data_IF_016637908244
#
_entry.id   IF_016637908244
#
_cell.length_a   1.000
_cell.length_b   1.000
_cell.length_c   1.000
_cell.angle_alpha   90.00
_cell.angle_beta   90.00
_cell.angle_gamma   90.00
#
_symmetry.space_group_name_H-M   'P 1'
#
loop_
_entity.id
_entity.type
_entity.pdbx_description
1 polymer ?
#
# COMPACT_ATOMS: atom_id res chain seq x y z
N UNK A 1 -37.47 -46.07 -7.72
CA UNK A 1 -36.50 -45.30 -8.02
C UNK A 1 -37.09 -43.86 -8.32
N UNK A 2 -36.28 -42.66 -7.71
CA UNK A 2 -35.33 -42.14 -6.71
C UNK A 2 -35.95 -41.41 -5.90
N UNK A 3 -35.89 -41.52 -4.72
CA UNK A 3 -36.21 -40.21 -3.78
C UNK A 3 -34.95 -39.60 -3.29
N UNK A 4 -35.65 -38.12 -4.03
CA UNK A 4 -34.24 -37.25 -3.57
C UNK A 4 -34.14 -36.59 -2.35
N UNK A 5 -32.83 -36.87 -1.52
CA UNK A 5 -32.52 -36.19 -0.28
C UNK A 5 -32.28 -34.73 -0.42
N UNK A 6 -32.79 -34.11 0.20
CA UNK A 6 -32.13 -32.78 1.10
C UNK A 6 -31.79 -32.53 1.90
N UNK A 7 -30.40 -32.19 1.31
CA UNK A 7 -29.62 -32.26 2.83
C UNK A 7 -29.71 -30.79 3.44
N UNK A 8 -30.28 -30.89 4.74
CA UNK A 8 -30.45 -29.90 5.85
C UNK A 8 -29.02 -29.39 6.14
N UNK A 9 -28.87 -27.96 5.84
CA UNK A 9 -27.15 -27.79 6.44
C UNK A 9 -27.99 -27.01 8.04
N UNK A 10 -27.16 -27.48 8.86
CA UNK A 10 -27.49 -26.86 10.19
C UNK A 10 -26.86 -26.20 10.39
N UNK A 11 -27.20 -24.63 11.07
CA UNK A 11 -25.90 -23.34 11.55
C UNK A 11 -26.34 -23.64 12.86
N UNK A 12 -25.02 -23.89 13.45
CA UNK A 12 -24.58 -23.67 14.65
C UNK A 12 -23.97 -22.75 14.83
N UNK A 13 -25.29 -21.91 15.93
CA UNK A 13 -25.05 -20.70 16.30
C UNK A 13 -24.21 -20.49 17.78
N UNK A 14 -22.84 -20.70 17.79
CA UNK A 14 -21.96 -20.67 19.17
C UNK A 14 -21.95 -19.40 20.24
N UNK A 15 -22.68 -19.23 21.40
CA UNK A 15 -23.19 -18.10 21.81
C UNK A 15 -22.22 -18.24 22.76
N UNK A 16 -20.73 -17.38 23.11
CA UNK A 16 -20.09 -17.12 23.87
C UNK A 16 -20.85 -16.04 25.10
N UNK A 17 -21.30 -15.85 25.72
CA UNK A 17 -21.27 -15.16 27.04
C UNK A 17 -20.27 -15.17 28.04
N UNK A 18 -19.40 -13.98 28.30
CA UNK A 18 -18.43 -13.50 29.09
C UNK A 18 -19.05 -12.60 30.05
N UNK A 19 -19.24 -13.03 31.48
CA UNK A 19 -19.97 -12.62 32.29
C UNK A 19 -19.17 -11.05 32.84
N UNK A 20 -20.16 -10.31 32.77
CA UNK A 20 -19.87 -9.23 33.65
C UNK A 20 -18.87 -9.43 35.37
N UNK A 21 -18.32 -9.45 35.82
CA UNK A 21 -17.80 -9.72 37.21
C UNK A 21 -17.39 -8.01 37.46
N UNK A 22 -17.82 -7.58 38.09
CA UNK A 22 -17.67 -6.24 38.64
C UNK A 22 -16.59 -6.55 40.00
N UNK A 23 -16.31 -5.30 39.89
CA UNK A 23 -15.06 -4.65 41.05
C UNK A 23 -15.04 -5.43 42.26
N UNK A 24 -13.11 -5.46 42.29
CA UNK A 24 -13.09 -5.43 43.56
C UNK A 24 -11.59 -4.65 43.89
N UNK A 25 -11.49 -3.69 44.51
CA UNK A 25 -10.21 -3.04 45.31
C UNK A 25 -9.01 -3.41 46.09
N UNK A 26 -8.38 -3.92 45.58
CA UNK A 26 -7.09 -3.53 46.63
C UNK A 26 -5.46 -3.74 45.93
N UNK A 27 -5.19 -2.02 46.35
CA UNK A 27 -3.81 -1.69 46.37
C UNK A 27 -2.45 -2.62 47.25
N UNK A 28 -2.05 -3.15 47.05
CA UNK A 28 -0.85 -3.77 47.65
C UNK A 28 0.53 -4.11 46.98
N UNK A 29 1.72 -3.62 47.58
CA UNK A 29 2.99 -3.04 47.31
C UNK A 29 4.06 -4.34 46.87
N UNK A 30 4.71 -4.62 46.25
CA UNK A 30 6.21 -5.03 46.41
C UNK A 30 6.56 -5.16 44.92
N UNK A 31 8.11 -4.96 44.92
CA UNK A 31 9.29 -5.01 43.53
C UNK A 31 9.28 -7.03 43.35
N UNK A 32 9.14 -6.89 42.34
CA UNK A 32 10.52 -7.76 41.18
C UNK A 32 10.58 -8.16 39.99
N UNK A 33 11.23 -7.60 39.34
CA UNK A 33 11.92 -8.12 37.96
C UNK A 33 11.67 -9.30 37.73
N UNK A 34 10.20 -9.23 36.27
CA UNK A 34 10.73 -9.64 35.24
C UNK A 34 10.21 -9.44 34.00
N UNK A 35 11.23 -9.41 32.86
CA UNK A 35 10.90 -9.69 31.36
C UNK A 35 10.21 -8.88 30.33
N UNK A 36 10.81 -7.72 29.80
CA UNK A 36 10.53 -7.17 28.71
C UNK A 36 10.49 -7.89 27.82
N UNK A 37 9.24 -8.57 27.37
CA UNK A 37 8.78 -9.14 25.77
C UNK A 37 7.51 -8.89 25.97
N UNK A 38 7.19 -7.90 25.60
CA UNK A 38 6.14 -8.07 24.70
C UNK A 38 6.07 -6.59 23.55
N UNK A 39 6.37 -6.58 22.28
CA UNK A 39 5.79 -5.71 21.15
C UNK A 39 5.55 -6.67 19.67
N UNK A 40 4.70 -7.91 19.96
CA UNK A 40 4.64 -8.26 18.96
C UNK A 40 2.97 -7.69 18.53
N UNK A 41 3.15 -6.86 17.75
CA UNK A 41 2.36 -6.35 17.60
C UNK A 41 1.82 -6.82 16.26
N UNK A 42 1.55 -7.81 16.01
CA UNK A 42 0.90 -8.49 15.00
C UNK A 42 -0.48 -8.15 14.83
N UNK A 43 -0.56 -6.67 14.03
CA UNK A 43 -1.77 -6.47 13.28
C UNK A 43 -1.57 -7.31 12.60
N UNK A 44 -2.67 -8.59 12.70
CA UNK A 44 -3.43 -9.56 11.41
C UNK A 44 -3.62 -8.13 10.29
N UNK A 45 -2.75 -8.25 9.31
CA UNK A 45 -2.70 -7.99 8.31
C UNK A 45 -3.76 -8.75 7.47
N UNK A 46 -4.88 -8.60 7.24
CA UNK A 46 -6.24 -9.20 6.53
C UNK A 46 -5.44 -8.99 5.07
N UNK A 47 -4.55 -9.83 4.68
CA UNK A 47 -4.03 -10.36 3.04
C UNK A 47 -5.36 -10.80 2.60
N UNK A 48 -6.43 -9.64 2.36
CA UNK A 48 -7.04 -10.04 0.44
C UNK A 48 -5.78 -9.39 -0.52
N UNK A 49 -5.01 -10.94 -0.89
CA UNK A 49 -3.23 -10.15 -1.39
C UNK A 49 -4.11 -9.50 -2.50
N UNK A 50 -3.98 -8.16 -2.88
CA UNK A 50 -4.87 -7.48 -3.95
C UNK A 50 -3.52 -7.83 -4.81
N UNK A 51 -4.29 -8.32 -6.18
CA UNK A 51 -3.79 -8.77 -7.22
C UNK A 51 -3.15 -7.52 -8.49
N UNK A 52 -1.52 -7.86 -8.34
CA UNK A 52 -1.50 -6.99 -9.26
C UNK A 52 -1.45 -7.73 -11.27
N UNK A 53 -2.08 -7.01 -11.15
CA UNK A 53 -2.21 -7.84 -12.97
C UNK A 53 -0.94 -7.13 -13.81
N UNK A 54 -0.73 -6.50 -13.48
CA UNK A 54 1.00 -6.19 -14.36
C UNK A 54 1.75 -6.09 -13.55
N UNK A 55 3.66 -6.52 -14.19
CA UNK A 55 4.56 -6.52 -13.31
C UNK A 55 5.38 -5.11 -13.52
N UNK A 56 6.05 -4.99 -12.79
CA UNK A 56 7.27 -3.71 -12.45
C UNK A 56 7.80 -3.05 -13.89
N UNK A 57 8.22 -4.25 -14.65
CA UNK A 57 8.48 -4.23 -16.26
C UNK A 57 7.52 -3.78 -16.74
N UNK A 58 6.45 -4.29 -17.12
CA UNK A 58 5.13 -3.82 -17.55
C UNK A 58 5.26 -2.30 -16.98
N UNK A 59 4.91 -1.81 -16.19
CA UNK A 59 4.82 -0.74 -15.60
C UNK A 59 5.76 0.95 -15.80
N UNK A 60 7.00 0.55 -16.04
CA UNK A 60 7.96 1.17 -16.51
C UNK A 60 8.09 1.08 -17.85
N UNK A 61 7.40 0.02 -18.90
CA UNK A 61 7.76 0.58 -20.33
C UNK A 61 6.20 1.31 -19.84
N UNK A 62 5.05 1.23 -19.76
CA UNK A 62 4.07 2.37 -19.77
C UNK A 62 4.45 3.74 -19.05
N UNK A 63 5.07 4.05 -18.21
CA UNK A 63 5.71 5.32 -17.24
C UNK A 63 6.44 5.65 -18.59
N UNK A 64 7.54 4.74 -19.49
CA UNK A 64 8.37 5.31 -20.28
C UNK A 64 7.50 5.79 -21.25
N UNK A 65 6.85 5.18 -21.72
CA UNK A 65 6.38 5.56 -23.32
C UNK A 65 5.19 6.86 -23.21
N UNK A 66 4.85 7.06 -21.52
CA UNK A 66 4.39 8.68 -21.37
C UNK A 66 4.78 9.93 -21.23
N UNK A 67 6.13 9.57 -20.80
CA UNK A 67 7.12 10.50 -20.57
C UNK A 67 7.78 10.47 -21.92
N UNK A 68 8.37 9.93 -22.66
CA UNK A 68 9.77 9.71 -23.75
C UNK A 68 9.60 11.43 -24.69
N UNK A 69 8.59 11.99 -24.47
CA UNK A 69 8.53 13.55 -25.15
C UNK A 69 8.28 14.51 -23.90
N UNK A 70 8.45 14.32 -23.13
CA UNK A 70 8.19 14.93 -21.62
C UNK A 70 9.53 15.51 -21.05
N UNK A 71 9.93 13.93 -20.49
CA UNK A 71 11.51 14.33 -19.78
C UNK A 71 12.00 12.99 -20.97
N UNK A 72 14.00 13.12 -20.68
CA UNK A 72 14.36 11.68 -21.07
C UNK A 72 13.85 10.83 -19.88
N UNK A 73 14.15 9.79 -20.85
CA UNK A 73 13.71 8.36 -20.40
C UNK A 73 14.50 7.68 -19.02
N UNK A 74 15.56 8.26 -18.89
CA UNK A 74 16.87 7.89 -17.87
C UNK A 74 16.21 8.65 -16.47
N UNK A 75 15.43 9.45 -16.56
CA UNK A 75 15.01 10.47 -15.98
C UNK A 75 13.85 9.96 -14.70
N UNK A 76 13.42 8.93 -15.18
CA UNK A 76 12.73 8.17 -13.99
C UNK A 76 13.20 6.79 -13.74
N UNK A 77 12.79 6.48 -11.98
CA UNK A 77 13.54 5.30 -11.70
C UNK A 77 12.27 4.67 -10.99
N UNK A 78 11.76 3.57 -10.98
CA UNK A 78 11.03 2.86 -10.09
C UNK A 78 11.65 2.96 -8.75
N UNK A 79 11.07 2.82 -7.45
CA UNK A 79 11.58 2.24 -6.43
C UNK A 79 12.15 1.25 -5.95
N UNK A 80 12.61 0.61 -4.92
CA UNK A 80 13.61 -0.17 -4.81
C UNK A 80 15.04 -0.44 -3.18
N UNK A 81 15.49 -1.38 -3.15
CA UNK A 81 16.21 -1.51 -2.07
C UNK A 81 17.42 -0.78 -2.38
N UNK A 82 17.68 -0.32 -3.76
CA UNK A 82 19.22 0.27 -4.29
C UNK A 82 19.17 1.68 -4.09
N UNK A 83 18.14 2.20 -3.63
CA UNK A 83 18.13 3.66 -3.06
C UNK A 83 17.08 3.85 -1.64
N UNK A 84 16.62 3.13 -0.96
CA UNK A 84 16.07 2.73 -0.03
C UNK A 84 14.76 3.58 -0.32
N UNK A 85 14.12 3.20 -1.65
CA UNK A 85 12.55 3.83 -1.91
C UNK A 85 11.53 2.74 -2.12
N UNK A 86 10.49 3.48 -1.56
CA UNK A 86 9.11 2.18 -2.05
C UNK A 86 9.01 2.36 -3.38
N UNK A 87 8.84 1.19 -3.74
CA UNK A 87 8.36 0.36 -4.86
C UNK A 87 7.08 0.17 -5.19
N UNK A 88 6.14 0.16 -4.41
CA UNK A 88 4.59 -0.30 -4.27
C UNK A 88 4.12 0.39 -2.98
N UNK A 89 3.06 0.90 -3.46
CA UNK A 89 2.35 1.51 -2.34
C UNK A 89 0.64 1.09 -2.30
N UNK A 90 -0.22 1.10 -1.34
CA UNK A 90 -1.67 1.26 -1.36
C UNK A 90 -2.28 2.28 -1.03
N UNK A 91 -3.56 2.52 -2.08
CA UNK A 91 -4.36 3.98 -2.06
C UNK A 91 -5.56 3.58 -2.13
N UNK A 92 -6.14 3.36 -1.69
CA UNK A 92 -8.16 2.93 -1.76
C UNK A 92 -8.45 1.74 -2.11
N UNK A 93 -7.64 0.59 -1.73
CA UNK A 93 -7.16 -0.81 -1.72
C UNK A 93 -7.14 -1.05 -2.73
N UNK A 94 -6.39 -0.54 -3.66
CA UNK A 94 -5.71 -0.57 -4.79
C UNK A 94 -3.71 -0.69 -5.02
N UNK A 95 -3.17 -1.54 -5.46
CA UNK A 95 -1.62 -1.09 -5.27
C UNK A 95 -1.51 -0.35 -6.54
N UNK A 96 0.09 0.65 -6.08
CA UNK A 96 0.42 1.29 -7.22
C UNK A 96 1.87 0.99 -7.23
N UNK A 97 2.69 1.08 -8.39
CA UNK A 97 3.87 0.94 -8.59
C UNK A 97 4.63 2.44 -8.56
N UNK A 98 5.80 2.84 -7.93
CA UNK A 98 5.81 4.51 -7.63
C UNK A 98 7.22 4.43 -8.50
N UNK A 99 7.07 5.39 -9.07
CA UNK A 99 8.26 5.93 -9.47
C UNK A 99 8.61 7.32 -9.66
N UNK A 100 9.88 7.96 -9.70
CA UNK A 100 10.87 8.84 -8.66
C UNK A 100 11.55 9.48 -10.03
N UNK A 101 11.71 11.05 -10.04
CA UNK A 101 12.47 11.37 -10.60
C UNK A 101 13.79 11.69 -9.95
N UNK A 102 14.71 11.94 -11.34
CA UNK A 102 16.02 12.02 -10.99
C UNK A 102 16.40 13.44 -11.45
N UNK A 103 17.27 14.10 -10.64
CA UNK A 103 18.27 15.05 -11.03
C UNK A 103 19.61 14.65 -12.13
N UNK A 104 19.37 16.33 -12.92
CA UNK A 104 20.96 16.05 -13.60
C UNK A 104 22.22 15.53 -13.15
N UNK A 105 22.47 15.82 -11.59
CA UNK A 105 23.59 15.42 -11.14
C UNK A 105 23.21 13.93 -10.27
N UNK A 106 22.13 12.82 -10.87
CA UNK A 106 21.54 11.87 -10.19
C UNK A 106 21.08 12.03 -8.91
N UNK A 107 20.65 13.00 -8.61
CA UNK A 107 20.17 13.00 -7.06
C UNK A 107 19.04 12.91 -7.37
N UNK A 108 17.83 12.08 -6.22
CA UNK A 108 16.16 11.91 -6.65
C UNK A 108 15.48 12.80 -6.02
N UNK A 109 14.24 12.97 -6.86
CA UNK A 109 13.33 14.06 -6.48
C UNK A 109 12.23 13.06 -5.44
N UNK A 110 12.55 13.28 -4.65
CA UNK A 110 10.94 12.31 -3.53
C UNK A 110 9.58 13.30 -3.39
N UNK A 111 9.74 14.21 -3.46
CA UNK A 111 8.93 15.49 -3.31
C UNK A 111 7.89 15.38 -4.50
N UNK A 112 7.55 14.37 -5.61
CA UNK A 112 7.11 13.98 -7.24
C UNK A 112 7.27 12.74 -7.31
N UNK A 113 6.29 12.18 -7.32
CA UNK A 113 6.13 10.80 -7.94
C UNK A 113 5.10 10.67 -8.88
N UNK A 114 5.25 9.42 -9.86
CA UNK A 114 4.38 8.90 -10.84
C UNK A 114 4.12 8.07 -10.34
N UNK A 115 2.92 7.24 -10.35
CA UNK A 115 2.30 6.36 -9.85
C UNK A 115 1.54 5.39 -10.63
N UNK A 116 1.78 4.06 -11.24
CA UNK A 116 1.24 3.22 -11.84
C UNK A 116 0.15 2.35 -11.06
N UNK A 117 -1.24 2.39 -11.46
CA UNK A 117 -2.03 1.29 -11.53
C UNK A 117 -1.90 0.04 -11.20
N UNK A 118 -1.20 -0.82 -10.50
CA UNK A 118 -0.69 -2.41 -10.45
C UNK A 118 -1.70 -3.12 -11.00
N UNK A 119 -3.05 -3.21 -11.32
CA UNK A 119 -4.46 -3.75 -11.63
C UNK A 119 -4.42 -3.04 -12.96
N UNK A 120 -4.79 -1.51 -13.35
CA UNK A 120 -5.11 -1.34 -14.41
C UNK A 120 -4.03 -0.72 -15.57
N UNK A 121 -2.75 -0.68 -15.08
CA UNK A 121 -2.03 0.49 -15.46
C UNK A 121 -2.30 1.85 -15.99
N UNK A 122 -3.41 2.34 -15.02
CA UNK A 122 -3.73 3.90 -15.56
C UNK A 122 -1.96 4.28 -14.54
N UNK A 123 -1.95 5.71 -14.73
CA UNK A 123 -0.73 6.89 -14.37
C UNK A 123 -1.66 7.23 -13.99
N UNK A 124 -1.16 8.28 -12.78
CA UNK A 124 -1.07 9.35 -11.74
C UNK A 124 -0.17 9.72 -11.48
N UNK A 125 0.09 11.15 -10.72
CA UNK A 125 0.65 11.90 -10.40
C UNK A 125 0.66 11.95 -8.91
N UNK A 126 1.36 12.17 -8.18
CA UNK A 126 1.61 12.57 -6.68
C UNK A 126 2.75 13.21 -5.87
N UNK A 127 2.20 14.23 -4.88
CA UNK A 127 2.98 14.57 -4.28
C UNK A 127 3.36 13.86 -2.97
N UNK A 128 4.57 13.64 -2.45
CA UNK A 128 4.89 12.78 -1.17
C UNK A 128 4.38 14.15 0.12
N UNK A 129 3.88 15.46 -0.01
CA UNK A 129 3.23 15.82 1.22
C UNK A 129 1.57 15.84 1.44
N UNK A 130 1.43 14.63 0.00
CA UNK A 130 -0.04 14.18 0.25
C UNK A 130 -0.14 12.75 -0.36
N UNK A 131 0.56 11.65 0.41
CA UNK A 131 0.49 10.46 -0.22
C UNK A 131 -0.18 9.37 -0.50
N UNK A 132 -1.76 9.72 -0.22
CA UNK A 132 -2.83 9.01 -0.99
C UNK A 132 -3.69 9.88 -2.05
N UNK A 133 -3.24 11.15 -2.12
CA UNK A 133 -3.87 11.62 -3.23
C UNK A 133 -3.11 11.31 -4.74
N UNK A 134 -4.05 10.88 -5.53
CA UNK A 134 -3.70 10.29 -7.07
C UNK A 134 -4.31 11.93 -7.91
N UNK A 135 -3.76 12.57 -8.39
CA UNK A 135 -3.49 13.68 -9.58
C UNK A 135 -3.64 12.84 -10.62
N UNK A 136 -4.68 13.59 -11.55
CA UNK A 136 -4.68 13.43 -13.55
C UNK A 136 -2.95 13.20 -13.78
N UNK A 137 -2.76 12.78 -14.92
CA UNK A 137 -0.98 12.81 -15.25
C UNK A 137 -1.23 13.77 -16.06
N UNK A 138 -2.21 14.16 -16.95
CA UNK A 138 -1.59 15.74 -17.69
C UNK A 138 -1.97 16.67 -16.70
N UNK A 139 -2.79 16.68 -16.03
CA UNK A 139 -2.42 17.94 -14.87
C UNK A 139 -1.41 18.03 -13.63
N UNK A 140 -0.67 16.61 -13.41
CA UNK A 140 0.34 16.65 -12.82
C UNK A 140 2.18 16.94 -13.62
N UNK A 141 1.92 16.68 -15.03
CA UNK A 141 2.57 16.75 -16.00
C UNK A 141 2.84 18.91 -16.30
N UNK A 142 1.20 19.21 -16.60
CA UNK A 142 1.60 20.70 -16.62
C UNK A 142 1.92 21.25 -15.29
N UNK A 143 1.87 20.81 -14.44
CA UNK A 143 2.63 21.44 -13.34
C UNK A 143 3.94 21.31 -12.92
N UNK A 144 4.71 20.33 -13.46
CA UNK A 144 6.13 19.62 -14.06
C UNK A 144 6.78 21.05 -14.48
N UNK A 145 5.93 21.60 -15.42
CA UNK A 145 5.91 22.16 -16.53
C UNK A 145 6.27 23.64 -16.52
N UNK A 146 5.72 24.50 -15.03
CA UNK A 146 5.69 25.02 -14.60
C UNK A 146 7.00 25.88 -13.44
N UNK A 147 7.61 24.21 -13.29
CA UNK A 147 8.94 24.26 -12.33
C UNK A 147 10.26 25.05 -12.79
N UNK A 148 9.73 25.09 -14.43
CA UNK A 148 10.71 25.07 -15.38
C UNK A 148 11.64 26.29 -15.55
#
# INVERSE_FOLDING_TARGET
MKLKRIVSLSLVIISISLSFVGCSKQNNKSNDIQNAVSNTNNTEKSNTDKENKINSSEAKNIVNDKFKNIIGSDNLLIGGDFFNLTDLISIENQNYYVFYFKNKDQSIKTDKRVLVNATTGEIYGNYNSNKNKLIPIDDFINDLSKDK
#
